data_IF_589232125147
#
_entry.id   IF_589232125147
#
_cell.length_a   1.000
_cell.length_b   1.000
_cell.length_c   1.000
_cell.angle_alpha   90.00
_cell.angle_beta   90.00
_cell.angle_gamma   90.00
#
_symmetry.space_group_name_H-M   'P 1'
#
loop_
_entity.id
_entity.type
_entity.pdbx_description
1 polymer ?
#
# COMPACT_ATOMS: atom_id res chain seq x y z
N UNK A 1 139.47 -32.22 -45.97
CA UNK A 1 140.54 -31.71 -44.43
C UNK A 1 140.18 -31.92 -43.05
N UNK A 2 140.29 -32.92 -42.37
CA UNK A 2 141.44 -33.16 -41.50
C UNK A 2 141.16 -32.02 -41.02
N UNK A 3 141.27 -32.61 -39.33
CA UNK A 3 141.45 -31.69 -38.24
C UNK A 3 140.90 -32.14 -36.87
N UNK A 4 141.39 -33.19 -36.50
CA UNK A 4 141.64 -33.63 -34.99
C UNK A 4 140.63 -33.41 -34.23
N UNK A 5 139.93 -34.80 -33.89
CA UNK A 5 139.19 -35.09 -32.50
C UNK A 5 140.30 -34.66 -31.27
N UNK A 6 139.95 -34.19 -30.33
CA UNK A 6 139.96 -33.78 -29.01
C UNK A 6 139.11 -33.97 -27.72
N UNK A 7 139.05 -35.80 -27.45
CA UNK A 7 138.36 -35.74 -26.19
C UNK A 7 139.05 -35.33 -25.11
N UNK A 8 138.75 -34.00 -24.55
CA UNK A 8 138.94 -34.10 -23.41
C UNK A 8 138.04 -34.62 -22.22
N UNK A 9 138.61 -35.28 -21.44
CA UNK A 9 137.87 -35.93 -20.42
C UNK A 9 138.03 -34.72 -19.11
N UNK A 10 136.16 -34.51 -19.36
CA UNK A 10 136.16 -33.22 -18.03
C UNK A 10 136.35 -33.57 -16.54
N UNK A 11 136.85 -33.07 -15.88
CA UNK A 11 137.48 -33.45 -14.23
C UNK A 11 135.89 -33.58 -13.72
N UNK A 12 135.71 -35.13 -13.21
CA UNK A 12 134.46 -35.42 -12.61
C UNK A 12 134.14 -34.14 -11.32
N UNK A 13 134.52 -33.42 -10.70
CA UNK A 13 134.15 -32.21 -9.87
C UNK A 13 133.62 -30.92 -10.61
N UNK A 14 134.14 -30.96 -12.02
CA UNK A 14 133.55 -29.62 -12.77
C UNK A 14 132.28 -30.19 -14.01
N UNK A 15 132.37 -31.62 -13.92
CA UNK A 15 131.21 -31.89 -14.46
C UNK A 15 129.77 -31.98 -13.53
N UNK A 16 130.48 -32.24 -12.26
CA UNK A 16 128.80 -32.11 -11.25
C UNK A 16 128.18 -30.49 -11.17
N UNK A 17 129.77 -29.58 -10.78
CA UNK A 17 129.21 -28.25 -10.73
C UNK A 17 128.74 -27.76 -12.04
N UNK A 18 128.45 -28.12 -13.21
CA UNK A 18 128.25 -27.72 -14.01
C UNK A 18 126.66 -27.92 -14.39
N UNK A 19 126.63 -29.95 -13.71
CA UNK A 19 125.47 -29.91 -14.02
C UNK A 19 124.62 -29.93 -12.47
N UNK A 20 124.61 -29.65 -11.75
CA UNK A 20 124.39 -28.53 -10.69
C UNK A 20 123.50 -27.35 -10.82
N UNK A 21 124.87 -26.56 -11.81
CA UNK A 21 123.97 -24.89 -12.45
C UNK A 21 123.35 -25.13 -13.39
N UNK A 22 123.04 -25.86 -14.44
CA UNK A 22 122.50 -26.49 -15.34
C UNK A 22 120.92 -26.81 -14.77
N UNK A 23 120.81 -27.61 -13.69
CA UNK A 23 119.62 -28.20 -13.18
C UNK A 23 119.11 -27.04 -12.77
N UNK A 24 119.57 -26.14 -11.20
CA UNK A 24 119.34 -25.18 -11.03
C UNK A 24 118.27 -24.16 -12.04
N UNK A 25 119.52 -23.98 -13.20
CA UNK A 25 118.77 -22.70 -14.27
C UNK A 25 117.30 -23.57 -14.89
N UNK A 26 117.61 -24.65 -14.74
CA UNK A 26 116.36 -25.08 -15.14
C UNK A 26 114.83 -25.06 -14.02
N UNK A 27 115.51 -25.81 -12.87
CA UNK A 27 114.59 -25.47 -11.71
C UNK A 27 114.16 -24.36 -12.13
N UNK A 28 114.71 -23.10 -11.89
CA UNK A 28 114.37 -21.98 -11.65
C UNK A 28 113.10 -21.54 -13.33
N UNK A 29 113.69 -21.78 -13.59
CA UNK A 29 112.33 -21.92 -15.17
C UNK A 29 111.25 -22.64 -15.11
N UNK A 30 111.64 -23.81 -14.29
CA UNK A 30 110.50 -24.76 -14.06
C UNK A 30 109.57 -23.71 -12.80
N UNK A 31 110.50 -23.09 -12.49
CA UNK A 31 109.67 -22.72 -11.13
C UNK A 31 108.55 -20.81 -11.37
N UNK A 32 109.79 -20.58 -12.15
CA UNK A 32 108.85 -18.92 -13.11
C UNK A 32 107.51 -19.59 -13.86
N UNK A 33 107.85 -20.77 -14.79
CA UNK A 33 106.93 -21.57 -15.83
C UNK A 33 105.69 -21.44 -14.66
N UNK A 34 105.82 -22.17 -13.23
CA UNK A 34 104.79 -22.25 -12.23
C UNK A 34 104.17 -21.61 -11.87
N UNK A 35 104.76 -20.26 -11.28
CA UNK A 35 104.37 -19.21 -10.90
C UNK A 35 103.45 -18.41 -11.87
N UNK A 36 103.90 -18.29 -13.19
CA UNK A 36 103.11 -18.01 -14.51
C UNK A 36 101.61 -18.31 -14.67
N UNK A 37 101.91 -19.97 -14.30
CA UNK A 37 101.00 -20.77 -14.92
C UNK A 37 99.75 -20.56 -13.19
N UNK A 38 100.45 -20.53 -12.20
CA UNK A 38 99.18 -20.39 -11.21
C UNK A 38 98.76 -18.78 -11.14
N UNK A 39 99.59 -17.80 -11.44
CA UNK A 39 98.70 -16.79 -11.48
C UNK A 39 98.06 -15.95 -12.90
N UNK A 40 98.50 -16.95 -13.89
CA UNK A 40 97.16 -16.92 -14.93
C UNK A 40 95.62 -17.82 -14.28
N UNK A 41 95.83 -19.11 -13.72
CA UNK A 41 94.94 -19.82 -13.00
C UNK A 41 94.05 -18.90 -11.75
N UNK A 42 95.10 -18.02 -11.49
CA UNK A 42 94.31 -17.21 -10.28
C UNK A 42 93.26 -15.92 -10.44
N UNK A 43 94.00 -15.46 -11.84
CA UNK A 43 93.45 -14.35 -12.83
C UNK A 43 92.43 -14.77 -13.44
N UNK A 44 92.40 -16.23 -13.83
CA UNK A 44 90.72 -16.74 -14.66
C UNK A 44 90.02 -16.77 -13.48
N UNK A 45 90.49 -17.49 -12.68
CA UNK A 45 89.45 -17.57 -10.97
C UNK A 45 89.21 -15.98 -10.94
N UNK A 46 89.56 -15.64 -10.46
CA UNK A 46 88.88 -14.23 -9.99
C UNK A 46 88.41 -13.70 -10.75
N UNK A 47 88.62 -13.68 -12.25
CA UNK A 47 87.52 -13.84 -13.20
C UNK A 47 86.01 -14.40 -13.70
N UNK A 48 86.13 -15.51 -13.15
CA UNK A 48 84.94 -16.20 -12.62
C UNK A 48 84.19 -16.18 -11.42
N UNK A 49 84.88 -15.59 -10.49
CA UNK A 49 84.26 -15.38 -9.33
C UNK A 49 83.54 -13.74 -9.77
N UNK A 50 84.13 -12.84 -10.24
CA UNK A 50 83.76 -11.75 -10.52
C UNK A 50 81.89 -11.64 -11.46
N UNK A 51 82.52 -13.01 -12.47
CA UNK A 51 81.08 -13.18 -13.45
C UNK A 51 80.07 -13.79 -12.67
N UNK A 52 80.28 -14.70 -12.08
CA UNK A 52 79.01 -15.46 -11.06
C UNK A 52 78.41 -14.16 -10.07
N UNK A 53 79.33 -13.68 -9.15
CA UNK A 53 78.72 -12.88 -8.37
C UNK A 53 77.89 -11.65 -9.20
N UNK A 54 78.33 -11.63 -10.19
CA UNK A 54 77.45 -10.59 -11.08
C UNK A 54 76.24 -11.49 -11.77
N UNK A 55 76.46 -12.78 -12.05
CA UNK A 55 75.26 -13.24 -12.09
C UNK A 55 74.31 -13.42 -11.06
N UNK A 56 74.91 -13.94 -10.06
CA UNK A 56 73.68 -14.01 -9.02
C UNK A 56 73.17 -12.90 -8.62
N UNK A 57 73.65 -11.78 -8.62
CA UNK A 57 73.30 -10.25 -8.13
C UNK A 57 71.83 -10.40 -9.51
N UNK A 58 72.04 -10.43 -10.57
CA UNK A 58 71.36 -10.51 -11.82
C UNK A 58 69.86 -11.18 -11.39
N UNK A 59 70.53 -12.41 -11.43
CA UNK A 59 69.73 -13.48 -10.87
C UNK A 59 68.13 -13.16 -9.59
N UNK A 60 68.82 -12.42 -9.06
CA UNK A 60 68.24 -12.59 -7.05
C UNK A 60 67.70 -11.34 -8.04
N UNK A 61 68.01 -9.89 -8.96
CA UNK A 61 67.34 -8.56 -9.32
C UNK A 61 65.52 -9.41 -10.00
N UNK A 62 66.11 -10.22 -10.86
CA UNK A 62 64.98 -11.10 -12.13
C UNK A 62 63.99 -11.86 -10.82
N UNK A 63 64.59 -12.63 -9.76
CA UNK A 63 63.68 -13.03 -8.75
C UNK A 63 62.60 -12.47 -7.77
N UNK A 64 63.26 -10.89 -7.68
CA UNK A 64 62.72 -9.68 -7.33
C UNK A 64 61.64 -9.15 -7.98
N UNK A 65 61.84 -9.04 -8.99
CA UNK A 65 61.00 -8.34 -10.27
C UNK A 65 59.94 -9.11 -10.50
N UNK A 66 60.39 -10.85 -10.72
CA UNK A 66 59.16 -11.34 -10.91
C UNK A 66 57.75 -11.85 -9.74
N UNK A 67 58.34 -11.32 -8.79
CA UNK A 67 57.80 -11.41 -7.21
C UNK A 67 56.88 -10.30 -7.21
N UNK A 68 57.36 -9.20 -7.78
CA UNK A 68 56.49 -7.49 -8.01
C UNK A 68 55.58 -7.95 -8.72
N UNK A 69 55.87 -8.65 -10.03
CA UNK A 69 55.17 -8.30 -11.11
C UNK A 69 53.99 -9.48 -10.75
N UNK A 70 53.68 -10.59 -10.12
CA UNK A 70 53.05 -11.65 -9.58
C UNK A 70 52.12 -10.79 -8.77
N UNK A 71 52.42 -9.77 -7.59
CA UNK A 71 51.91 -9.22 -6.73
C UNK A 71 51.37 -8.34 -6.93
N UNK A 72 51.44 -7.64 -8.59
CA UNK A 72 50.87 -6.61 -8.58
C UNK A 72 49.79 -7.30 -9.57
N UNK A 73 50.16 -8.10 -10.46
CA UNK A 73 48.67 -9.24 -11.01
C UNK A 73 47.92 -9.13 -10.51
N UNK A 74 48.23 -10.04 -8.90
CA UNK A 74 46.97 -10.57 -7.72
C UNK A 74 46.19 -9.60 -7.13
N UNK A 75 47.24 -8.07 -7.27
CA UNK A 75 46.52 -6.78 -6.43
C UNK A 75 45.46 -6.44 -7.63
N UNK A 76 45.94 -6.10 -8.86
CA UNK A 76 45.11 -5.89 -9.41
C UNK A 76 43.38 -6.61 -9.74
N UNK A 77 43.92 -8.20 -9.67
CA UNK A 77 42.65 -9.07 -9.55
C UNK A 77 41.57 -8.69 -7.98
N UNK A 78 42.65 -8.63 -7.33
CA UNK A 78 41.09 -8.28 -6.28
C UNK A 78 40.78 -6.66 -6.41
N UNK A 79 41.27 -5.70 -6.66
CA UNK A 79 40.94 -4.80 -7.47
C UNK A 79 39.74 -4.27 -8.21
N UNK A 80 39.57 -5.29 -8.87
CA UNK A 80 38.88 -5.42 -10.13
C UNK A 80 37.72 -5.90 -9.19
N UNK A 81 37.79 -7.38 -8.74
CA UNK A 81 36.58 -7.98 -7.99
C UNK A 81 35.96 -7.07 -7.21
N UNK A 82 36.62 -6.13 -6.27
CA UNK A 82 35.89 -5.80 -4.93
C UNK A 82 35.52 -3.51 -6.21
N UNK A 83 36.09 -3.81 -7.01
CA UNK A 83 34.62 -2.84 -8.41
C UNK A 83 33.37 -3.24 -8.74
N UNK A 84 33.49 -4.71 -9.10
CA UNK A 84 32.33 -5.38 -9.06
C UNK A 84 31.64 -5.51 -8.05
N UNK A 85 31.87 -5.73 -6.60
CA UNK A 85 30.85 -6.30 -5.49
C UNK A 85 30.41 -4.51 -5.42
N UNK A 86 31.00 -3.46 -5.27
CA UNK A 86 30.92 -2.00 -5.31
C UNK A 86 29.76 -1.62 -6.57
N UNK A 87 29.71 -2.24 -7.58
CA UNK A 87 28.88 -2.19 -8.69
C UNK A 87 27.62 -2.40 -8.67
N UNK A 88 27.65 -4.04 -7.87
CA UNK A 88 26.55 -4.56 -7.99
C UNK A 88 25.71 -3.66 -6.04
N UNK A 89 26.70 -3.90 -5.10
CA UNK A 89 25.97 -2.91 -3.98
C UNK A 89 25.64 -1.52 -4.38
N UNK A 90 25.85 -0.40 -4.89
CA UNK A 90 25.47 0.53 -5.63
C UNK A 90 24.08 0.25 -6.26
N UNK A 91 24.09 -0.55 -7.36
CA UNK A 91 22.80 -1.00 -8.17
C UNK A 91 21.82 -1.19 -6.88
N UNK A 92 22.02 -1.70 -5.97
CA UNK A 92 21.44 -2.64 -4.99
C UNK A 92 20.52 -1.91 -4.04
N UNK A 93 21.73 -0.47 -3.88
CA UNK A 93 21.44 0.48 -3.23
C UNK A 93 20.53 1.56 -3.68
N UNK A 94 20.50 1.44 -5.36
CA UNK A 94 19.83 2.26 -6.61
C UNK A 94 18.40 1.64 -6.26
N UNK A 95 18.19 0.41 -6.24
CA UNK A 95 16.77 -0.20 -6.26
C UNK A 95 16.12 0.17 -4.92
N UNK A 96 16.45 0.16 -3.62
CA UNK A 96 15.94 0.40 -2.27
C UNK A 96 15.46 2.00 -1.91
N UNK A 97 16.53 2.80 -2.98
CA UNK A 97 16.77 4.42 -2.88
C UNK A 97 14.52 4.44 -3.78
N UNK A 98 14.67 3.36 -5.19
CA UNK A 98 13.23 3.47 -5.68
C UNK A 98 11.96 3.00 -4.91
N UNK A 99 12.17 1.96 -4.20
CA UNK A 99 11.61 1.39 -3.48
C UNK A 99 10.82 2.58 -2.35
N UNK A 100 11.92 3.39 -1.34
CA UNK A 100 11.41 3.69 -0.75
C UNK A 100 10.91 5.51 -1.34
N UNK A 101 11.24 5.81 -2.28
CA UNK A 101 10.61 6.95 -2.92
C UNK A 101 9.20 6.57 -3.60
N UNK A 102 8.05 5.18 -4.28
CA UNK A 102 7.48 4.69 -4.07
C UNK A 102 6.65 4.51 -2.64
N UNK A 103 7.26 4.22 -1.55
CA UNK A 103 6.39 3.83 -0.63
C UNK A 103 6.11 5.60 0.17
N UNK A 104 7.08 6.45 -0.08
CA UNK A 104 6.58 7.51 -0.12
C UNK A 104 5.70 8.58 -0.24
N UNK A 105 5.56 8.07 -2.01
CA UNK A 105 4.27 8.40 -2.96
C UNK A 105 2.91 7.64 -2.15
N UNK A 106 3.05 6.54 -2.07
CA UNK A 106 2.28 5.88 -1.36
C UNK A 106 1.31 6.77 -0.07
N UNK A 107 2.16 6.66 0.94
CA UNK A 107 2.17 7.48 1.87
C UNK A 107 1.27 8.83 1.96
N UNK A 108 1.91 9.50 1.28
CA UNK A 108 1.16 10.48 0.46
C UNK A 108 -0.66 10.71 0.00
N UNK A 109 -0.44 9.56 -0.58
CA UNK A 109 -1.90 9.66 -1.06
C UNK A 109 -2.74 8.53 -0.22
N UNK A 110 -2.14 8.18 0.94
CA UNK A 110 -3.06 7.46 1.59
C UNK A 110 -3.40 8.40 3.07
N UNK A 111 -2.40 9.53 3.18
CA UNK A 111 -2.85 10.42 3.95
C UNK A 111 -3.59 11.65 3.55
N UNK A 112 -3.88 11.79 2.16
CA UNK A 112 -4.12 12.87 1.55
C UNK A 112 -6.03 11.92 1.38
N UNK A 113 -5.90 10.85 1.20
CA UNK A 113 -7.42 10.19 1.57
C UNK A 113 -7.76 10.19 2.77
N UNK A 114 -6.84 9.69 4.00
CA UNK A 114 -7.22 9.95 5.25
C UNK A 114 -7.91 11.30 6.00
N UNK A 115 -6.80 12.36 5.06
CA UNK A 115 -7.60 13.76 5.70
C UNK A 115 -8.79 14.06 5.21
N UNK A 116 -9.21 13.74 3.75
CA UNK A 116 -10.56 13.78 3.20
C UNK A 116 -11.92 12.93 3.73
N UNK A 117 -11.09 11.77 4.53
CA UNK A 117 -12.04 10.89 5.02
C UNK A 117 -12.27 11.60 6.34
N UNK A 118 -11.86 11.89 6.94
CA UNK A 118 -11.81 12.66 8.08
C UNK A 118 -12.68 14.27 8.33
N UNK A 119 -12.16 15.11 7.06
CA UNK A 119 -13.07 16.05 7.12
C UNK A 119 -14.34 15.60 6.29
N UNK A 120 -14.70 14.37 5.85
CA UNK A 120 -15.97 14.59 5.15
C UNK A 120 -16.99 13.70 6.64
N UNK A 121 -16.06 12.99 7.69
CA UNK A 121 -16.49 12.62 8.76
C UNK A 121 -16.85 13.44 9.36
N UNK A 122 -16.52 14.64 9.76
CA UNK A 122 -16.69 16.01 10.48
C UNK A 122 -17.66 16.78 9.95
N UNK A 123 -17.95 16.76 8.62
CA UNK A 123 -19.21 17.23 7.78
C UNK A 123 -20.05 16.62 8.60
N UNK A 124 -20.58 14.96 7.93
CA UNK A 124 -21.36 14.32 8.58
C UNK A 124 -21.99 14.15 9.97
N UNK A 125 -20.93 14.37 10.76
CA UNK A 125 -21.28 15.09 12.04
C UNK A 125 -22.17 16.09 12.78
N UNK A 126 -21.64 17.35 11.87
CA UNK A 126 -21.71 18.60 11.94
C UNK A 126 -23.87 18.20 11.24
N UNK A 127 -23.50 17.69 10.16
CA UNK A 127 -25.35 18.07 9.65
C UNK A 127 -25.77 16.98 10.73
N UNK A 128 -25.45 15.22 11.11
CA UNK A 128 -26.14 15.05 12.28
C UNK A 128 -26.95 15.92 13.66
N UNK A 129 -25.88 16.81 13.66
CA UNK A 129 -26.07 17.34 14.57
C UNK A 129 -27.15 18.39 14.69
N UNK A 130 -27.29 19.14 13.74
CA UNK A 130 -28.09 20.06 13.18
C UNK A 130 -29.28 18.81 12.91
N UNK A 131 -29.22 17.80 12.52
CA UNK A 131 -30.92 17.35 12.18
C UNK A 131 -31.16 16.89 13.88
N UNK A 132 -30.28 16.79 14.40
CA UNK A 132 -30.80 16.37 16.21
C UNK A 132 -31.47 17.41 16.84
N UNK A 133 -31.37 18.91 16.58
CA UNK A 133 -31.57 19.98 17.05
C UNK A 133 -33.27 20.01 16.28
N UNK A 134 -33.62 20.02 15.62
CA UNK A 134 -34.24 20.39 14.47
C UNK A 134 -35.43 18.95 15.19
N UNK A 135 -34.76 17.81 15.26
CA UNK A 135 -35.76 16.89 16.00
C UNK A 135 -36.33 16.85 16.89
N UNK A 136 -35.75 18.11 17.98
CA UNK A 136 -35.84 18.30 19.65
C UNK A 136 -36.88 19.31 19.93
N UNK A 137 -36.87 20.28 18.24
CA UNK A 137 -37.80 21.27 18.26
C UNK A 137 -39.20 20.89 17.85
N UNK A 138 -39.18 19.76 16.45
CA UNK A 138 -40.50 18.91 16.37
C UNK A 138 -41.19 18.55 17.23
N UNK A 139 -40.14 17.45 17.77
CA UNK A 139 -40.73 17.05 18.92
C UNK A 139 -41.50 17.83 20.35
N UNK A 140 -40.69 18.90 20.37
CA UNK A 140 -41.74 20.05 21.50
C UNK A 140 -43.32 20.45 21.02
N UNK A 141 -42.50 21.29 19.63
CA UNK A 141 -44.06 21.60 19.02
C UNK A 141 -45.02 20.38 18.74
N UNK A 142 -44.71 19.28 18.49
CA UNK A 142 -45.73 17.99 18.92
C UNK A 142 -46.54 17.63 20.33
N UNK A 143 -45.93 17.74 21.00
CA UNK A 143 -46.07 17.84 22.28
C UNK A 143 -47.04 18.84 22.65
N UNK A 144 -46.85 20.75 22.03
CA UNK A 144 -47.26 21.36 22.27
C UNK A 144 -49.07 21.73 21.62
N UNK A 145 -48.98 20.74 20.44
CA UNK A 145 -50.17 20.17 19.41
C UNK A 145 -50.91 19.12 20.00
N UNK A 146 -50.26 18.15 20.65
CA UNK A 146 -51.15 17.35 21.33
C UNK A 146 -52.19 17.89 22.93
N UNK A 147 -50.89 18.57 23.14
CA UNK A 147 -52.20 19.72 24.52
C UNK A 147 -53.51 20.33 23.94
N UNK A 148 -52.90 21.33 22.93
CA UNK A 148 -54.32 21.84 22.14
C UNK A 148 -55.02 20.59 21.82
N UNK A 149 -54.88 19.53 20.80
CA UNK A 149 -55.99 18.99 20.46
C UNK A 149 -56.25 18.08 21.83
N UNK A 150 -56.14 17.32 22.98
CA UNK A 150 -56.69 17.39 23.73
C UNK A 150 -57.81 17.94 24.44
N UNK A 151 -57.35 19.34 24.50
CA UNK A 151 -58.03 20.58 25.30
C UNK A 151 -59.35 20.78 24.30
N UNK A 152 -59.40 21.04 23.20
CA UNK A 152 -60.26 20.77 22.27
C UNK A 152 -61.06 19.72 22.30
N UNK A 153 -60.78 18.12 22.43
CA UNK A 153 -61.34 17.32 23.23
C UNK A 153 -62.30 17.73 24.67
N UNK A 154 -61.88 18.15 25.14
CA UNK A 154 -62.74 18.36 26.84
C UNK A 154 -63.52 19.19 26.62
N UNK A 155 -63.27 20.21 25.03
CA UNK A 155 -64.09 21.13 25.13
C UNK A 155 -65.31 20.52 24.09
N UNK A 156 -65.52 19.48 23.33
CA UNK A 156 -66.29 18.97 22.60
C UNK A 156 -66.95 18.01 23.48
N UNK A 157 -66.09 17.57 24.68
CA UNK A 157 -67.42 16.29 25.55
C UNK A 157 -67.87 17.44 26.52
N UNK A 158 -67.61 18.58 26.89
CA UNK A 158 -68.79 19.49 27.55
C UNK A 158 -69.65 20.33 26.37
N UNK A 159 -69.52 20.39 25.29
CA UNK A 159 -70.70 20.72 24.36
C UNK A 159 -71.43 19.54 24.44
N UNK A 160 -71.06 18.33 24.18
CA UNK A 160 -72.05 17.30 24.08
C UNK A 160 -72.66 16.89 25.25
N UNK A 161 -72.46 16.64 26.57
CA UNK A 161 -73.05 16.93 27.68
C UNK A 161 -74.05 18.28 27.73
N UNK A 162 -73.96 19.22 27.09
CA UNK A 162 -74.90 20.33 27.24
C UNK A 162 -76.09 20.13 25.88
N UNK A 163 -75.24 20.02 25.04
CA UNK A 163 -76.60 19.42 23.57
C UNK A 163 -77.47 18.24 24.33
N UNK A 164 -76.95 16.96 24.79
CA UNK A 164 -77.59 16.15 25.46
C UNK A 164 -78.86 16.79 26.55
N UNK A 165 -78.02 17.71 27.13
CA UNK A 165 -79.33 18.21 28.24
C UNK A 165 -80.19 18.97 27.70
N UNK A 166 -79.56 19.98 26.30
CA UNK A 166 -80.96 20.75 25.73
C UNK A 166 -81.84 19.69 25.39
N UNK A 167 -81.68 18.37 24.74
CA UNK A 167 -82.67 17.71 23.92
C UNK A 167 -83.55 16.75 25.07
N UNK A 168 -83.05 16.82 26.15
CA UNK A 168 -83.54 16.11 27.33
C UNK A 168 -84.78 17.59 27.75
N UNK A 169 -84.19 18.85 27.95
CA UNK A 169 -85.24 19.39 28.07
C UNK A 169 -86.66 20.14 27.14
N UNK A 170 -85.68 19.88 26.03
CA UNK A 170 -86.60 20.22 24.45
C UNK A 170 -88.09 19.51 24.14
N UNK A 171 -87.29 18.07 24.49
CA UNK A 171 -88.53 16.90 24.84
C UNK A 171 -89.90 17.21 25.92
N UNK A 172 -89.12 17.57 27.06
CA UNK A 172 -89.85 17.54 28.18
C UNK A 172 -91.01 18.72 27.87
N UNK A 173 -90.24 20.22 27.49
CA UNK A 173 -91.07 20.73 26.68
C UNK A 173 -92.31 20.58 25.88
N UNK A 174 -91.85 20.16 24.89
CA UNK A 174 -92.94 19.66 23.73
C UNK A 174 -93.93 18.74 24.48
N UNK A 175 -93.52 17.28 25.52
CA UNK A 175 -94.61 16.97 26.09
C UNK A 175 -95.72 17.69 26.74
N UNK A 176 -95.05 18.71 27.53
CA UNK A 176 -96.24 19.45 28.54
C UNK A 176 -96.65 20.37 27.04
N UNK A 177 -96.01 20.99 26.39
CA UNK A 177 -96.97 21.83 25.34
C UNK A 177 -98.00 20.84 24.85
N UNK A 178 -98.20 19.84 24.32
CA UNK A 178 -98.71 18.86 23.90
C UNK A 178 -100.20 18.34 24.99
N UNK A 179 -99.44 18.36 26.13
CA UNK A 179 -100.54 18.35 27.18
C UNK A 179 -101.46 19.64 27.42
N UNK A 180 -100.86 21.16 27.40
CA UNK A 180 -101.29 21.76 27.41
C UNK A 180 -102.51 22.25 26.06
N UNK A 181 -101.87 21.80 25.02
CA UNK A 181 -102.83 21.91 23.76
C UNK A 181 -103.86 21.23 23.74
N UNK A 182 -103.63 19.92 24.37
CA UNK A 182 -104.57 19.03 24.49
C UNK A 182 -105.47 19.31 25.75
N UNK A 183 -105.49 19.84 26.52
CA UNK A 183 -106.40 20.89 27.66
C UNK A 183 -107.12 21.96 27.23
N UNK A 184 -106.68 22.91 26.55
CA UNK A 184 -107.00 23.85 25.60
C UNK A 184 -108.14 23.11 24.85
N UNK A 185 -107.85 22.31 24.03
CA UNK A 185 -108.65 21.82 22.61
C UNK A 185 -110.13 21.35 23.75
N UNK A 186 -109.35 20.47 25.01
CA UNK A 186 -110.84 19.97 25.61
C UNK A 186 -111.66 20.81 25.72
N UNK A 187 -110.97 22.26 26.67
CA UNK A 187 -111.69 23.16 27.13
C UNK A 187 -112.49 24.03 26.25
N UNK A 188 -112.23 24.28 25.51
CA UNK A 188 -112.69 25.06 23.69
C UNK A 188 -113.66 23.84 23.13
N UNK A 189 -113.59 22.92 23.40
CA UNK A 189 -114.57 22.09 22.95
C UNK A 189 -115.76 21.43 23.95
N UNK A 190 -115.52 21.89 24.91
CA UNK A 190 -116.01 21.86 26.03
C UNK A 190 -116.73 23.62 26.30
N UNK A 191 -116.37 24.02 25.45
CA UNK A 191 -116.56 25.84 25.45
C UNK A 191 -117.20 26.54 24.32
N UNK A 192 -117.62 25.35 23.39
CA UNK A 192 -118.25 25.43 22.18
C UNK A 192 -119.53 26.47 22.03
N UNK A 193 -119.48 27.77 21.91
CA UNK A 193 -120.86 28.80 21.79
C UNK A 193 -119.70 30.27 21.94
N UNK A 194 -118.59 30.25 20.92
CA UNK A 194 -118.13 31.72 20.48
C UNK A 194 -117.25 31.83 19.49
N UNK A 195 -117.67 32.03 18.52
CA UNK A 195 -116.46 31.91 17.06
C UNK A 195 -115.95 33.32 17.16
N UNK A 196 -114.79 33.57 17.47
CA UNK A 196 -113.84 34.66 17.21
C UNK A 196 -112.44 34.31 16.69
N UNK A 197 -112.19 35.06 15.57
CA UNK A 197 -111.03 34.56 14.62
C UNK A 197 -110.10 35.56 14.95
N UNK A 198 -109.49 35.98 16.08
CA UNK A 198 -107.97 37.02 16.22
C UNK A 198 -106.89 35.73 16.53
N UNK A 199 -106.72 34.73 17.17
CA UNK A 199 -106.08 33.82 17.42
C UNK A 199 -105.62 33.11 16.25
N UNK A 200 -106.58 33.05 15.15
CA UNK A 200 -106.58 32.31 14.04
C UNK A 200 -105.86 33.06 12.89
N UNK A 201 -106.09 34.61 12.53
CA UNK A 201 -104.91 35.19 11.98
C UNK A 201 -103.83 35.59 12.78
N UNK A 202 -103.14 35.74 13.84
CA UNK A 202 -102.06 35.93 14.45
C UNK A 202 -100.52 34.43 14.30
N UNK A 203 -101.93 33.51 14.01
CA UNK A 203 -101.07 32.13 14.03
C UNK A 203 -100.54 31.80 12.29
N UNK A 204 -101.57 32.50 11.97
CA UNK A 204 -101.55 32.16 10.31
C UNK A 204 -100.45 33.42 9.63
N UNK A 205 -99.95 34.13 10.26
CA UNK A 205 -98.91 35.34 9.93
C UNK A 205 -97.68 34.90 11.02
N UNK A 206 -98.18 34.63 12.16
CA UNK A 206 -96.72 34.89 12.88
C UNK A 206 -95.65 33.01 12.27
N UNK A 207 -96.38 32.29 11.84
CA UNK A 207 -96.08 31.16 11.06
C UNK A 207 -95.00 31.10 9.72
N UNK A 208 -95.54 32.20 8.74
CA UNK A 208 -94.32 31.98 7.34
C UNK A 208 -93.80 32.54 7.66
N UNK A 209 -93.45 34.07 8.53
CA UNK A 209 -92.82 34.68 8.72
C UNK A 209 -91.36 34.07 9.52
N UNK A 210 -91.65 33.05 10.45
CA UNK A 210 -90.61 32.21 10.98
C UNK A 210 -90.11 31.10 10.12
N UNK A 211 -90.45 30.74 9.76
CA UNK A 211 -90.66 29.67 8.48
C UNK A 211 -89.28 30.49 7.20
N UNK A 212 -89.83 31.52 7.13
CA UNK A 212 -88.75 32.31 5.94
C UNK A 212 -87.29 32.58 6.75
N UNK A 213 -87.52 32.56 8.39
CA UNK A 213 -86.35 33.29 8.69
C UNK A 213 -85.23 31.98 8.77
N UNK A 214 -86.26 30.92 8.64
CA UNK A 214 -85.33 29.64 9.17
C UNK A 214 -84.61 28.94 7.83
N UNK A 215 -85.65 29.63 7.18
CA UNK A 215 -84.71 29.03 5.37
C UNK A 215 -83.88 29.81 5.28
N UNK A 216 -83.71 31.18 5.15
CA UNK A 216 -82.93 32.04 5.03
C UNK A 216 -81.38 31.86 5.82
N UNK A 217 -81.55 31.08 7.29
CA UNK A 217 -80.47 30.50 7.87
C UNK A 217 -79.85 29.21 7.75
N UNK A 218 -80.64 28.39 7.05
CA UNK A 218 -80.32 26.85 6.44
C UNK A 218 -79.35 27.24 5.18
N UNK A 219 -80.28 28.70 4.53
CA UNK A 219 -79.37 28.76 3.26
C UNK A 219 -78.43 29.17 3.67
N UNK A 220 -77.89 30.33 4.19
CA UNK A 220 -76.85 30.55 4.94
C UNK A 220 -75.50 29.49 5.25
N UNK A 221 -75.92 28.06 6.21
CA UNK A 221 -75.54 27.35 6.78
C UNK A 221 -74.84 26.22 5.81
N UNK A 222 -75.58 26.08 4.29
CA UNK A 222 -75.88 25.41 3.41
C UNK A 222 -74.27 26.09 2.72
N UNK A 223 -74.40 27.24 2.37
CA UNK A 223 -73.19 27.65 1.88
C UNK A 223 -71.79 27.73 2.75
N UNK A 224 -71.64 27.71 3.42
CA UNK A 224 -70.81 27.43 4.70
C UNK A 224 -70.48 26.04 4.26
N UNK A 225 -71.15 25.09 4.78
CA UNK A 225 -70.79 23.45 4.26
C UNK A 225 -69.74 23.87 2.91
N UNK A 226 -70.93 24.35 1.85
CA UNK A 226 -70.20 24.32 0.82
C UNK A 226 -68.97 24.80 0.26
N UNK A 227 -68.29 25.70 1.33
CA UNK A 227 -67.36 26.44 1.25
C UNK A 227 -65.69 25.90 1.98
N UNK A 228 -66.37 25.01 3.45
CA UNK A 228 -66.00 23.79 3.98
C UNK A 228 -65.25 22.70 3.07
N UNK A 229 -66.10 22.33 2.56
CA UNK A 229 -66.21 20.81 1.78
C UNK A 229 -64.81 21.48 0.75
N UNK A 230 -65.06 22.83 -0.15
CA UNK A 230 -63.99 22.76 -0.64
C UNK A 230 -62.70 23.05 -0.34
N UNK A 231 -62.79 23.81 0.69
CA UNK A 231 -61.07 24.00 1.75
C UNK A 231 -60.89 22.86 1.65
N UNK A 232 -61.86 21.28 2.38
CA UNK A 232 -61.15 20.32 2.60
C UNK A 232 -60.82 19.41 1.34
N UNK A 233 -61.04 19.65 -0.21
CA UNK A 233 -60.79 19.33 -0.94
C UNK A 233 -59.63 19.64 -1.54
N UNK A 234 -59.73 21.08 -1.23
CA UNK A 234 -58.36 21.95 -1.72
C UNK A 234 -56.66 21.27 -0.68
N UNK A 235 -57.23 21.10 0.18
CA UNK A 235 -56.14 20.53 1.74
C UNK A 235 -55.65 19.16 1.07
N UNK A 236 -56.96 18.45 0.73
CA UNK A 236 -56.83 16.76 0.49
C UNK A 236 -55.71 16.60 -0.68
N UNK A 237 -56.40 17.33 -1.52
CA UNK A 237 -55.14 17.63 -2.99
C UNK A 237 -53.37 17.73 -2.54
N UNK A 238 -53.42 18.87 -1.91
CA UNK A 238 -52.36 19.42 -1.56
C UNK A 238 -51.30 18.23 -0.76
N UNK A 239 -52.34 17.50 0.15
CA UNK A 239 -51.96 16.33 1.10
C UNK A 239 -51.47 15.17 0.19
N UNK A 240 -52.24 14.96 -0.55
CA UNK A 240 -52.05 14.20 -1.51
C UNK A 240 -50.58 13.92 -2.65
N UNK A 241 -50.73 15.12 -2.61
CA UNK A 241 -49.35 15.41 -3.79
C UNK A 241 -48.05 15.88 -3.18
N UNK A 242 -48.28 16.04 -2.02
CA UNK A 242 -46.90 16.28 -1.03
C UNK A 242 -46.42 14.80 -0.63
N UNK A 243 -47.52 13.92 -0.41
CA UNK A 243 -46.81 12.12 -0.13
C UNK A 243 -46.56 11.46 -1.25
N UNK A 244 -46.98 11.95 -3.25
CA UNK A 244 -46.60 11.57 -3.93
C UNK A 244 -45.14 11.77 -4.11
N UNK A 245 -44.68 13.62 -4.01
CA UNK A 245 -43.36 13.47 -3.86
C UNK A 245 -42.17 13.07 -2.80
N UNK A 246 -42.68 12.91 -1.60
CA UNK A 246 -41.83 12.13 -0.15
C UNK A 246 -41.97 10.79 -1.17
N UNK A 247 -42.79 10.02 -1.53
CA UNK A 247 -42.74 8.79 -1.95
C UNK A 247 -41.52 8.85 -2.78
N UNK A 248 -41.62 9.65 -4.32
CA UNK A 248 -40.63 10.08 -5.38
C UNK A 248 -39.23 9.85 -4.70
N UNK A 249 -38.85 11.00 -3.33
CA UNK A 249 -37.89 11.15 -2.91
C UNK A 249 -37.62 9.64 -2.05
N UNK A 250 -38.00 8.82 -1.60
CA UNK A 250 -37.44 7.78 -1.05
C UNK A 250 -37.41 6.99 -1.76
N UNK A 251 -37.92 6.52 -3.17
CA UNK A 251 -37.38 5.99 -4.04
C UNK A 251 -36.36 6.17 -4.53
N UNK A 252 -36.21 7.49 -4.91
CA UNK A 252 -34.70 8.04 -5.48
C UNK A 252 -33.32 7.40 -4.47
N UNK A 253 -33.48 7.79 -2.99
CA UNK A 253 -33.02 7.50 -1.98
C UNK A 253 -32.61 5.46 -2.21
N UNK A 254 -33.84 4.92 -2.13
CA UNK A 254 -33.47 3.46 -2.50
C UNK A 254 -32.44 3.03 -3.44
N UNK A 255 -32.89 3.66 -4.96
CA UNK A 255 -31.96 3.18 -6.18
C UNK A 255 -30.56 3.99 -5.75
N UNK A 256 -30.26 5.25 -5.39
CA UNK A 256 -28.60 5.05 -4.86
C UNK A 256 -28.23 4.19 -4.02
N UNK A 257 -28.62 3.86 -2.89
CA UNK A 257 -28.59 3.00 -1.99
C UNK A 257 -28.21 1.46 -2.43
N UNK A 258 -29.04 1.10 -3.94
CA UNK A 258 -28.71 0.24 -4.56
C UNK A 258 -27.38 0.27 -5.49
N UNK A 259 -27.42 1.15 -5.56
CA UNK A 259 -26.20 1.49 -7.15
C UNK A 259 -24.60 1.56 -5.61
N UNK A 260 -25.05 2.38 -4.53
CA UNK A 260 -23.72 2.37 -3.68
C UNK A 260 -23.44 0.83 -3.12
N UNK A 261 -24.74 -0.09 -2.54
CA UNK A 261 -24.15 -1.33 -2.22
C UNK A 261 -23.94 -2.35 -3.37
N UNK A 262 -23.92 -2.02 -4.67
CA UNK A 262 -23.71 -2.91 -5.73
C UNK A 262 -21.79 -2.13 -6.05
N UNK A 263 -20.94 -0.99 -5.87
CA UNK A 263 -20.17 -0.09 -5.54
C UNK A 263 -18.94 -0.82 -4.51
N UNK A 264 -19.52 -1.11 -3.47
CA UNK A 264 -19.20 -1.51 -2.41
C UNK A 264 -18.95 -3.34 -2.44
N UNK A 265 -20.29 -4.25 -2.91
CA UNK A 265 -19.56 -5.28 -3.32
C UNK A 265 -18.23 -5.47 -4.15
N UNK A 266 -18.38 -4.56 -5.33
CA UNK A 266 -17.21 -4.67 -6.11
C UNK A 266 -16.03 -4.10 -5.51
N UNK A 267 -15.92 -3.21 -4.76
CA UNK A 267 -14.77 -3.10 -3.99
C UNK A 267 -14.45 -4.20 -3.20
N UNK A 268 -14.80 -4.83 -1.88
CA UNK A 268 -15.20 -5.80 -1.08
C UNK A 268 -14.58 -7.23 -2.38
N UNK A 269 -14.49 -6.98 -3.29
CA UNK A 269 -13.84 -8.04 -4.43
C UNK A 269 -12.26 -7.63 -4.61
N UNK A 270 -12.79 -6.57 -5.23
CA UNK A 270 -10.86 -6.09 -5.31
C UNK A 270 -10.36 -6.44 -4.08
N UNK A 271 -10.86 -6.23 -2.99
CA UNK A 271 -9.92 -6.08 -2.00
C UNK A 271 -9.61 -7.73 -1.67
N UNK A 272 -10.07 -8.31 -1.45
CA UNK A 272 -10.35 -10.17 -1.35
C UNK A 272 -9.31 -10.11 -2.46
N UNK A 273 -9.60 -10.01 -3.51
CA UNK A 273 -8.37 -10.15 -4.99
C UNK A 273 -6.66 -9.40 -4.40
N UNK A 274 -6.90 -8.48 -3.97
CA UNK A 274 -5.33 -7.80 -3.66
C UNK A 274 -5.00 -8.96 -2.29
N UNK A 275 -6.13 -8.84 -1.29
CA UNK A 275 -5.44 -9.47 -0.33
C UNK A 275 -4.68 -10.80 -0.79
N UNK A 276 -5.38 -12.05 -1.93
CA UNK A 276 -5.32 -13.21 -2.29
C UNK A 276 -3.67 -12.82 -3.02
N UNK A 277 -3.38 -11.53 -3.87
CA UNK A 277 -1.87 -11.76 -4.73
C UNK A 277 -0.79 -11.86 -3.66
N UNK A 278 -1.48 -10.74 -2.36
CA UNK A 278 -0.51 -10.44 -1.72
C UNK A 278 0.22 -11.52 -0.90
N UNK A 279 -0.75 -12.70 -0.62
CA UNK A 279 -0.32 -13.42 0.08
C UNK A 279 0.68 -14.80 -0.53
N UNK A 280 0.18 -14.50 -2.11
CA UNK A 280 0.76 -15.01 -3.07
C UNK A 280 2.24 -14.92 -3.29
N UNK A 281 2.15 -13.56 -3.22
CA UNK A 281 3.94 -12.77 -3.26
C UNK A 281 4.49 -13.43 -1.77
N UNK A 282 4.09 -13.29 -0.92
CA UNK A 282 4.82 -13.41 0.56
C UNK A 282 5.35 -14.83 0.55
N UNK A 283 4.38 -15.69 0.04
CA UNK A 283 4.84 -17.78 -0.44
C UNK A 283 5.95 -17.45 -1.12
N UNK A 284 5.80 -16.32 -2.27
CA UNK A 284 7.24 -16.54 -3.22
C UNK A 284 8.43 -15.84 -2.37
N UNK A 285 7.82 -14.75 -1.85
CA UNK A 285 9.01 -13.99 -0.66
C UNK A 285 9.85 -15.15 0.17
N UNK A 286 8.98 -15.93 0.70
CA UNK A 286 9.37 -16.78 1.89
C UNK A 286 10.57 -18.27 0.84
N UNK A 287 9.80 -18.14 -0.02
CA UNK A 287 10.79 -19.31 -1.08
C UNK A 287 11.96 -18.65 -1.13
N UNK A 288 11.75 -17.85 -1.68
CA UNK A 288 13.53 -16.85 -1.84
C UNK A 288 14.32 -17.04 -0.75
N UNK A 289 13.61 -16.40 0.28
CA UNK A 289 14.05 -16.38 1.10
C UNK A 289 14.92 -17.71 1.97
N UNK A 290 14.15 -19.02 1.83
CA UNK A 290 15.01 -19.99 2.07
C UNK A 290 15.69 -20.46 1.15
N UNK A 291 15.58 -19.83 0.12
CA UNK A 291 16.36 -21.01 -1.17
C UNK A 291 18.09 -19.44 -0.91
N UNK A 292 17.96 -18.64 -0.64
CA UNK A 292 19.14 -17.83 -0.15
C UNK A 292 19.53 -18.71 1.06
N UNK A 293 18.74 -18.89 1.83
CA UNK A 293 19.59 -19.44 3.11
C UNK A 293 19.57 -20.43 3.15
N UNK A 294 19.53 -21.37 2.25
CA UNK A 294 20.50 -22.67 1.63
C UNK A 294 21.49 -22.42 0.95
N UNK A 295 21.97 -21.80 -0.31
CA UNK A 295 22.50 -21.05 -0.89
C UNK A 295 23.84 -20.67 0.13
N UNK A 296 23.59 -19.69 1.19
CA UNK A 296 24.19 -19.30 2.46
C UNK A 296 24.62 -20.53 3.00
N UNK A 297 24.13 -21.73 3.52
CA UNK A 297 24.43 -22.14 4.10
C UNK A 297 25.37 -23.57 3.55
N UNK A 298 25.47 -23.66 2.43
CA UNK A 298 26.46 -24.31 1.64
C UNK A 298 27.79 -23.73 1.27
N UNK A 299 27.41 -21.81 0.95
CA UNK A 299 28.74 -21.34 0.99
C UNK A 299 29.67 -21.69 2.36
N UNK A 300 29.06 -21.50 3.45
CA UNK A 300 29.59 -21.48 4.81
C UNK A 300 30.06 -23.22 5.01
N UNK A 301 29.70 -23.62 4.92
CA UNK A 301 30.10 -25.41 4.97
C UNK A 301 31.05 -25.58 3.97
N UNK A 302 30.90 -24.94 2.60
CA UNK A 302 31.79 -25.06 1.64
C UNK A 302 33.75 -24.55 2.23
N UNK A 303 33.24 -23.04 3.09
CA UNK A 303 34.41 -22.74 3.85
C UNK A 303 35.00 -23.35 4.83
N UNK A 304 34.17 -24.08 5.71
CA UNK A 304 34.12 -25.13 6.24
C UNK A 304 35.34 -26.23 6.21
N UNK A 305 35.13 -26.91 4.85
CA UNK A 305 35.42 -27.98 4.76
C UNK A 305 36.49 -27.53 3.90
N UNK A 306 37.15 -26.51 3.70
CA UNK A 306 38.77 -26.15 3.21
C UNK A 306 39.17 -25.57 4.52
N UNK A 307 39.36 -25.72 5.79
CA UNK A 307 39.81 -25.58 6.81
C UNK A 307 40.63 -26.50 7.55
N UNK A 308 40.46 -28.27 7.13
CA UNK A 308 41.17 -28.82 8.09
C UNK A 308 41.87 -30.31 7.33
N UNK A 309 42.96 -30.25 7.47
CA UNK A 309 43.75 -31.05 7.42
C UNK A 309 44.38 -31.47 5.46
N UNK A 310 45.72 -31.36 5.25
CA UNK A 310 46.84 -31.92 4.59
C UNK A 310 46.71 -32.45 3.33
N UNK A 311 47.61 -32.21 2.42
CA UNK A 311 48.10 -33.24 1.98
C UNK A 311 48.01 -33.40 0.04
N UNK A 312 48.82 -33.43 -0.85
CA UNK A 312 48.86 -33.31 -1.95
C UNK A 312 47.81 -32.48 -3.36
N UNK A 313 48.90 -31.71 -3.93
CA UNK A 313 48.39 -31.39 -5.19
C UNK A 313 47.33 -32.18 -6.29
N UNK A 314 46.17 -31.24 -6.48
CA UNK A 314 45.85 -31.45 -7.70
C UNK A 314 44.79 -30.13 -7.84
N UNK A 315 45.21 -28.52 -7.99
CA UNK A 315 44.22 -27.76 -8.04
C UNK A 315 43.89 -28.04 -9.77
N UNK A 316 42.92 -29.45 -10.10
CA UNK A 316 42.15 -29.09 -11.23
C UNK A 316 40.92 -27.67 -11.35
N UNK A 317 41.56 -26.93 -12.22
CA UNK A 317 40.81 -25.64 -12.32
C UNK A 317 39.36 -25.75 -12.90
N UNK A 318 38.94 -25.48 -12.46
CA UNK A 318 36.99 -25.71 -12.57
C UNK A 318 37.12 -24.86 -13.91
N UNK A 319 38.17 -23.59 -14.61
CA UNK A 319 37.74 -23.01 -15.86
C UNK A 319 38.25 -24.10 -17.05
N UNK A 320 39.01 -25.55 -16.54
CA UNK A 320 39.47 -26.20 -17.44
C UNK A 320 38.63 -27.68 -17.90
N UNK A 321 37.65 -27.82 -16.77
CA UNK A 321 36.99 -28.42 -17.47
C UNK A 321 36.34 -28.84 -18.48
N UNK A 322 36.30 -29.78 -19.12
CA UNK A 322 35.73 -29.99 -20.54
C UNK A 322 33.45 -29.85 -20.25
N UNK A 323 33.58 -29.79 -19.49
CA UNK A 323 32.15 -29.09 -19.29
C UNK A 323 31.83 -27.37 -19.75
N UNK A 324 32.87 -26.74 -18.86
CA UNK A 324 33.13 -25.36 -18.69
C UNK A 324 33.72 -24.82 -20.34
N UNK A 325 34.18 -25.26 -20.96
CA UNK A 325 34.67 -25.39 -22.37
C UNK A 325 33.41 -25.44 -23.60
N UNK A 326 32.80 -26.41 -22.81
CA UNK A 326 31.57 -26.55 -23.92
C UNK A 326 30.29 -25.88 -24.41
N UNK A 327 30.36 -25.39 -22.53
CA UNK A 327 29.14 -24.14 -22.67
C UNK A 327 29.85 -22.97 -22.56
N UNK A 328 30.78 -22.38 -22.57
CA UNK A 328 31.60 -21.41 -23.70
C UNK A 328 31.27 -21.47 -25.08
N UNK A 329 31.77 -22.56 -25.29
CA UNK A 329 31.96 -23.14 -27.22
C UNK A 329 30.48 -23.13 -27.46
N UNK A 330 29.54 -23.38 -26.61
CA UNK A 330 27.98 -23.15 -27.01
C UNK A 330 27.37 -21.88 -26.86
N UNK A 331 28.08 -21.13 -26.43
CA UNK A 331 27.34 -19.51 -25.89
C UNK A 331 28.05 -18.64 -26.97
N UNK A 332 29.39 -18.71 -27.42
CA UNK A 332 29.60 -18.48 -28.48
C UNK A 332 29.13 -18.41 -30.10
N UNK A 333 28.75 -19.76 -30.07
CA UNK A 333 28.03 -20.47 -30.90
C UNK A 333 26.81 -19.40 -31.57
N UNK A 334 25.79 -19.22 -30.47
CA UNK A 334 24.71 -18.51 -30.19
C UNK A 334 24.90 -17.00 -30.50
N UNK A 335 25.89 -16.52 -29.73
CA UNK A 335 26.22 -15.50 -29.92
C UNK A 335 26.62 -14.72 -31.67
N UNK A 336 27.37 -15.36 -32.32
CA UNK A 336 27.84 -15.33 -33.55
C UNK A 336 26.37 -15.96 -34.45
N UNK A 337 25.59 -16.57 -33.88
CA UNK A 337 24.09 -16.86 -34.55
C UNK A 337 23.33 -15.49 -34.74
N UNK A 338 23.17 -14.63 -33.35
CA UNK A 338 22.86 -13.44 -33.10
C UNK A 338 23.12 -12.22 -33.37
N UNK A 339 24.69 -12.32 -33.70
CA UNK A 339 25.11 -11.45 -34.75
C UNK A 339 25.19 -11.11 -36.00
N UNK A 340 24.13 -12.15 -36.87
CA UNK A 340 24.21 -12.57 -38.18
C UNK A 340 23.28 -12.48 -38.72
N UNK A 341 21.77 -11.52 -38.10
CA UNK A 341 20.46 -11.00 -38.11
C UNK A 341 20.67 -9.61 -37.92
#
# INVERSE_FOLDING_TARGET
MSGVTSTMEIDPLLRDLSEKKESFRRNVVSLAAELKDVRCRLSSQEESFAKESLTRKACEAEARAKNMEAEISRLQKCLDERNLQLQASSSDAAKYLRDLDDLTSQLSSTKATAEASAASAQSAQLQCKSLLKELDEKTKSLKEHEARVNKLGDQLDLLQKDLQSREFSQKQLKDEVMRVEHDIMQALAKSGANNNSELRKILDEVSPRNLDKMNKLLSDKDEEIAKLRDEIRTMSAHWNLKTKDLEAQLEKHRRADQDLKKRVLKLEFCLHEARAQTRKLQRMGERRDKALKELRDEVSSSKNVNGGVSGNGDNHNFWESSGFKIAVSMSMLILVLFSKR
#
